data_IF_318674411500
#
_entry.id   IF_318674411500
#
_cell.length_a   1.000
_cell.length_b   1.000
_cell.length_c   1.000
_cell.angle_alpha   90.00
_cell.angle_beta   90.00
_cell.angle_gamma   90.00
#
_symmetry.space_group_name_H-M   'P 1'
#
loop_
_entity.id
_entity.type
_entity.pdbx_description
1 polymer ?
#
# COMPACT_ATOMS: atom_id res chain seq x y z
N UNK A 1 14.74 13.10 -14.98
CA UNK A 1 14.69 12.57 -13.61
C UNK A 1 14.27 10.76 -13.89
N UNK A 2 14.26 9.82 -12.92
CA UNK A 2 14.38 8.90 -12.53
C UNK A 2 12.51 8.76 -12.12
N UNK A 3 11.53 7.62 -12.43
CA UNK A 3 10.51 7.13 -11.85
C UNK A 3 10.88 5.47 -11.88
N UNK A 4 9.85 4.97 -10.78
CA UNK A 4 9.29 3.36 -11.06
C UNK A 4 8.60 3.10 -12.29
N UNK A 5 8.56 1.87 -12.94
CA UNK A 5 7.57 1.80 -13.42
C UNK A 5 7.82 -0.47 -13.14
N UNK A 6 6.31 -0.71 -13.17
CA UNK A 6 7.07 -2.40 -12.50
C UNK A 6 5.30 -3.30 -12.75
N UNK A 7 5.14 -3.87 -13.28
CA UNK A 7 3.92 -5.24 -13.60
C UNK A 7 4.38 -6.30 -12.85
N UNK A 8 3.16 -6.91 -11.56
CA UNK A 8 2.82 -8.06 -11.17
C UNK A 8 1.62 -8.79 -11.38
N UNK A 9 2.03 -9.96 -12.36
CA UNK A 9 1.60 -10.95 -12.47
C UNK A 9 1.02 -12.27 -11.74
N UNK A 10 0.33 -12.63 -11.21
CA UNK A 10 -0.64 -13.87 -10.26
C UNK A 10 -0.96 -14.73 -11.02
N UNK A 11 -0.84 -16.12 -10.04
CA UNK A 11 -1.75 -17.24 -10.64
C UNK A 11 -3.08 -16.88 -10.34
N UNK A 12 -4.15 -16.93 -10.85
CA UNK A 12 -5.47 -16.71 -10.13
C UNK A 12 -5.86 -17.07 -8.64
N UNK A 13 -5.22 -18.39 -8.29
CA UNK A 13 -5.35 -18.68 -7.31
C UNK A 13 -5.08 -17.73 -5.86
N UNK A 14 -3.89 -17.55 -6.20
CA UNK A 14 -3.28 -16.26 -4.81
C UNK A 14 -4.10 -15.05 -5.37
N UNK A 15 -4.20 -14.76 -6.64
CA UNK A 15 -5.33 -13.45 -6.81
C UNK A 15 -5.54 -12.72 -5.66
N UNK A 16 -6.71 -13.07 -4.97
CA UNK A 16 -7.77 -12.68 -3.91
C UNK A 16 -6.73 -12.45 -3.18
N UNK A 17 -5.82 -13.06 -2.50
CA UNK A 17 -5.09 -12.52 -1.00
C UNK A 17 -4.27 -11.72 -1.35
N UNK A 18 -3.17 -11.77 -2.56
CA UNK A 18 -2.28 -10.83 -2.91
C UNK A 18 -2.79 -9.09 -3.35
N UNK A 19 -4.09 -9.06 -3.52
CA UNK A 19 -5.16 -7.74 -3.99
C UNK A 19 -5.82 -7.36 -2.80
N UNK A 20 -5.85 -8.40 -1.77
CA UNK A 20 -6.32 -7.80 0.06
C UNK A 20 -5.00 -7.42 0.27
N UNK A 21 -4.08 -8.50 0.24
CA UNK A 21 -3.28 -7.73 0.85
C UNK A 21 -2.59 -5.91 0.63
N UNK A 22 -2.55 -5.84 -0.89
CA UNK A 22 -2.17 -4.21 -0.99
C UNK A 22 -2.86 -3.60 -0.72
N UNK A 23 -4.64 -3.83 -0.50
CA UNK A 23 -5.68 -3.35 -0.33
C UNK A 23 -5.31 -2.74 1.45
N UNK A 24 -5.15 -4.23 2.30
CA UNK A 24 -5.73 -4.02 3.56
C UNK A 24 -3.97 -2.91 4.51
N UNK A 25 -2.90 -2.93 3.47
CA UNK A 25 -1.63 -2.26 3.24
C UNK A 25 -2.08 -1.06 3.46
N UNK A 26 -2.52 -0.15 2.73
CA UNK A 26 -3.07 1.28 2.38
C UNK A 26 -4.19 1.47 2.81
N UNK A 27 -5.18 0.61 3.68
CA UNK A 27 -6.12 1.16 4.42
C UNK A 27 -5.62 1.05 5.63
N UNK A 28 -4.77 0.26 6.43
CA UNK A 28 -3.79 0.81 7.83
C UNK A 28 -3.29 1.95 7.39
N UNK A 29 -2.69 2.59 6.21
CA UNK A 29 -1.89 3.73 6.23
C UNK A 29 -2.90 4.92 6.30
N UNK A 30 -4.22 4.39 5.97
CA UNK A 30 -5.22 5.38 6.69
C UNK A 30 -5.73 5.64 7.47
N UNK A 31 -5.97 4.45 7.95
CA UNK A 31 -6.49 4.51 9.80
C UNK A 31 -5.35 5.18 10.19
N UNK A 32 -4.06 4.96 10.07
CA UNK A 32 -2.71 5.63 11.26
C UNK A 32 -2.99 6.65 10.69
N UNK A 33 -3.10 7.27 9.50
CA UNK A 33 -2.89 8.94 9.43
C UNK A 33 -4.05 9.15 10.14
N UNK A 34 -5.25 9.01 10.48
CA UNK A 34 -6.58 9.46 10.77
C UNK A 34 -6.58 9.47 12.20
N UNK A 35 -5.78 8.54 13.20
CA UNK A 35 -5.18 8.35 14.38
C UNK A 35 -4.71 9.32 14.90
N UNK A 36 -3.16 9.54 13.64
CA UNK A 36 -2.25 11.18 14.20
C UNK A 36 -2.42 12.28 13.84
N UNK A 37 -3.64 12.42 12.88
CA UNK A 37 -4.25 13.68 12.72
C UNK A 37 -5.38 14.13 14.19
N UNK A 38 -5.94 13.23 14.31
CA UNK A 38 -6.42 13.39 15.89
C UNK A 38 -5.70 14.08 17.04
N UNK A 39 -4.55 13.25 17.31
CA UNK A 39 -3.34 13.07 18.06
C UNK A 39 -2.97 14.88 17.53
N UNK A 40 -2.52 15.52 17.04
CA UNK A 40 -1.98 16.21 16.46
C UNK A 40 -2.65 17.74 16.21
N UNK A 41 -4.50 17.44 16.10
CA UNK A 41 -5.22 18.30 16.55
C UNK A 41 -5.72 18.59 17.83
N UNK A 42 -5.32 17.83 18.43
CA UNK A 42 -5.53 18.02 19.83
C UNK A 42 -4.61 18.83 20.69
N UNK A 43 -3.36 18.25 20.03
CA UNK A 43 -2.04 19.07 20.85
C UNK A 43 -1.96 20.55 20.36
N UNK A 44 -2.67 20.70 18.99
CA UNK A 44 -2.81 22.10 18.36
C UNK A 44 -3.83 23.21 18.66
N UNK A 45 -5.12 22.13 19.33
CA UNK A 45 -6.02 22.93 20.23
C UNK A 45 -5.46 23.26 21.38
N UNK A 46 -4.77 22.68 22.23
CA UNK A 46 -4.30 22.93 23.57
C UNK A 46 -3.41 23.95 23.70
N UNK A 47 -2.33 24.25 22.33
CA UNK A 47 -1.41 24.80 22.09
C UNK A 47 -1.73 26.58 22.13
N UNK A 48 -3.01 26.92 22.00
CA UNK A 48 -2.82 28.35 21.35
C UNK A 48 -2.55 29.24 20.16
N UNK A 49 -2.15 28.00 19.79
CA UNK A 49 -1.22 28.49 18.45
C UNK A 49 -2.10 29.06 17.46
N UNK A 50 -1.30 30.23 16.62
CA UNK A 50 -2.09 30.88 15.65
C UNK A 50 -2.03 30.19 14.48
N UNK A 51 -3.12 30.08 13.57
CA UNK A 51 -3.06 29.32 12.17
C UNK A 51 -2.15 29.74 11.11
N UNK A 52 -0.93 31.45 11.29
CA UNK A 52 -0.01 31.10 10.44
C UNK A 52 1.35 30.51 11.00
N UNK A 53 1.26 30.14 12.34
CA UNK A 53 2.15 29.80 13.37
C UNK A 53 2.04 27.89 12.51
N UNK A 54 0.96 27.77 12.94
CA UNK A 54 0.20 26.01 12.47
C UNK A 54 1.27 25.99 10.72
N UNK A 55 0.58 26.93 10.10
CA UNK A 55 0.90 26.58 8.82
C UNK A 55 2.33 26.68 8.52
N UNK A 56 3.44 27.27 8.78
CA UNK A 56 4.77 27.44 8.84
C UNK A 56 5.32 26.06 9.63
N UNK A 57 4.86 26.11 10.87
CA UNK A 57 5.31 24.94 11.53
C UNK A 57 5.08 23.24 10.97
N UNK A 58 3.62 23.08 10.41
CA UNK A 58 3.03 22.29 10.10
C UNK A 58 3.87 20.63 9.86
N UNK A 59 5.14 20.94 9.26
CA UNK A 59 5.93 19.81 8.58
C UNK A 59 6.84 19.17 9.86
N UNK A 60 6.86 20.02 10.83
CA UNK A 60 8.14 19.88 11.83
C UNK A 60 6.74 19.37 13.38
N UNK A 61 5.70 19.88 13.23
CA UNK A 61 4.83 19.17 14.34
C UNK A 61 4.56 18.02 13.89
N UNK A 62 3.94 17.71 12.23
CA UNK A 62 3.91 16.52 11.87
C UNK A 62 5.17 15.69 11.61
N UNK A 63 5.96 16.03 12.11
CA UNK A 63 7.49 15.14 12.06
C UNK A 63 7.42 14.45 13.82
N UNK A 64 7.23 14.85 14.57
CA UNK A 64 6.53 14.01 15.86
C UNK A 64 6.11 12.92 15.98
N UNK A 65 5.38 12.76 15.23
CA UNK A 65 4.26 11.49 14.72
C UNK A 65 4.77 10.54 13.60
N UNK A 66 5.99 10.90 13.18
CA UNK A 66 6.79 10.02 12.26
C UNK A 66 5.62 9.93 10.77
N UNK A 67 5.08 10.70 10.46
CA UNK A 67 4.33 9.97 9.57
C UNK A 67 4.82 9.15 8.02
N UNK A 68 4.13 8.27 7.14
CA UNK A 68 4.62 8.27 6.19
C UNK A 68 4.32 9.37 5.47
N UNK A 69 5.27 9.71 4.04
CA UNK A 69 5.27 10.94 3.29
C UNK A 69 2.88 11.03 2.70
N UNK A 70 2.63 9.61 2.53
CA UNK A 70 1.20 9.23 2.36
C UNK A 70 0.23 9.73 3.31
N UNK A 71 0.89 9.69 4.68
CA UNK A 71 0.11 9.73 5.93
C UNK A 71 0.08 11.41 5.88
N UNK A 72 1.54 11.91 5.71
CA UNK A 72 1.38 13.25 6.03
C UNK A 72 0.50 14.29 5.06
N UNK A 73 0.34 13.54 3.89
CA UNK A 73 -0.59 14.32 2.59
C UNK A 73 -2.29 14.06 2.81
N UNK A 74 -2.55 13.24 3.59
CA UNK A 74 -3.70 12.60 4.40
C UNK A 74 -4.35 13.96 5.51
N UNK A 75 -2.75 13.91 6.53
CA UNK A 75 -3.36 14.59 7.65
C UNK A 75 -3.30 16.04 6.95
N UNK A 76 -2.28 16.38 6.11
CA UNK A 76 -2.36 17.81 5.75
C UNK A 76 -4.15 18.23 4.93
N UNK A 77 -4.42 17.38 4.14
CA UNK A 77 -5.74 17.60 3.48
C UNK A 77 -6.76 17.65 4.57
N UNK A 78 -6.48 16.99 6.06
CA UNK A 78 -7.69 16.91 6.79
C UNK A 78 -7.70 17.83 7.85
N UNK A 79 -6.65 18.18 8.04
CA UNK A 79 -6.54 19.48 8.85
C UNK A 79 -6.50 20.86 8.52
N UNK A 80 -5.82 21.26 7.13
CA UNK A 80 -5.80 22.13 6.62
C UNK A 80 -6.58 22.06 5.73
N UNK A 81 -7.46 23.36 5.42
CA UNK A 81 -7.98 23.73 4.14
C UNK A 81 -6.82 24.61 3.13
N UNK A 82 -6.94 25.02 1.77
CA UNK A 82 -6.27 25.78 1.15
C UNK A 82 -6.74 26.98 0.79
N UNK A 83 -8.20 27.06 1.12
CA UNK A 83 -9.67 28.30 1.11
C UNK A 83 -9.53 28.89 2.41
N UNK A 84 -9.34 28.61 3.47
CA UNK A 84 -9.77 29.13 4.72
C UNK A 84 -8.93 28.60 5.90
N UNK A 85 -8.59 29.91 6.62
CA UNK A 85 -7.48 30.17 7.50
C UNK A 85 -8.02 29.36 9.09
N UNK A 86 -8.54 28.69 8.74
CA UNK A 86 -8.93 27.64 10.49
C UNK A 86 -8.24 26.40 9.91
N UNK A 87 -8.10 25.60 11.59
CA UNK A 87 -7.50 24.38 11.72
C UNK A 87 -9.13 23.48 11.81
N UNK A 88 -8.81 22.50 10.89
CA UNK A 88 -10.39 21.91 10.41
C UNK A 88 -9.92 20.47 11.33
N UNK A 89 -11.26 19.95 12.47
CA UNK A 89 -11.27 19.01 12.96
C UNK A 89 -11.51 17.59 11.75
N UNK A 90 -10.15 16.43 12.27
CA UNK A 90 -10.48 15.49 11.12
C UNK A 90 -11.79 14.91 11.04
N UNK A 91 -12.39 14.54 10.27
CA UNK A 91 -13.52 13.43 9.73
C UNK A 91 -12.95 12.38 9.40
N UNK A 92 -14.06 11.00 9.70
CA UNK A 92 -13.53 9.44 9.22
C UNK A 92 -13.49 9.54 7.58
N UNK A 93 -14.69 10.01 7.19
CA UNK A 93 -15.36 10.54 5.94
C UNK A 93 -13.99 11.18 4.55
N UNK A 94 -12.91 11.88 5.04
CA UNK A 94 -11.89 12.39 4.62
C UNK A 94 -10.87 11.30 4.58
N UNK A 95 -11.03 10.88 5.11
CA UNK A 95 -9.70 9.11 5.16
C UNK A 95 -10.71 8.22 4.29
N UNK A 96 -10.95 8.19 3.10
CA UNK A 96 -11.52 7.56 2.21
C UNK A 96 -10.70 5.81 2.13
N UNK A 97 -11.63 4.83 2.69
CA UNK A 97 -10.50 3.33 2.13
C UNK A 97 -11.21 3.21 0.92
N UNK A 98 -9.89 2.16 0.55
CA UNK A 98 -10.31 1.42 -1.19
C UNK A 98 -11.29 0.43 -0.25
N UNK A 99 -11.94 -0.31 -1.04
CA UNK A 99 -12.47 -1.78 -1.01
C UNK A 99 -12.47 -2.85 -2.46
N UNK A 100 -12.95 -3.43 -2.59
CA UNK A 100 -12.42 -4.96 -3.13
C UNK A 100 -13.32 -3.58 -4.65
N UNK A 101 -13.82 -3.10 -4.50
CA UNK A 101 -14.41 -2.51 -6.29
C UNK A 101 -13.03 -1.80 -7.12
N UNK A 102 -11.85 -1.53 -6.00
CA UNK A 102 -10.98 -0.40 -6.37
C UNK A 102 -10.53 -1.22 -7.33
N UNK A 103 -10.14 -0.32 -8.60
CA UNK A 103 -9.19 -0.82 -9.94
C UNK A 103 -7.93 0.42 -9.99
N UNK A 104 -8.23 1.66 -9.50
CA UNK A 104 -7.01 2.60 -9.66
C UNK A 104 -6.95 2.83 -7.92
N UNK A 105 -5.61 3.00 -7.85
CA UNK A 105 -4.92 3.61 -6.16
C UNK A 105 -4.23 4.53 -6.59
N UNK A 106 -4.18 6.06 -5.86
CA UNK A 106 -3.13 7.21 -6.09
C UNK A 106 -3.28 7.25 -4.67
N UNK A 107 -1.70 7.14 -4.31
CA UNK A 107 -1.14 7.50 -3.15
C UNK A 107 -0.20 8.73 -3.23
N UNK A 108 -0.27 9.36 -4.39
CA UNK A 108 0.64 10.55 -4.41
C UNK A 108 2.26 9.82 -5.70
N UNK A 109 2.62 9.65 -4.34
CA UNK A 109 4.10 8.82 -5.29
C UNK A 109 3.49 7.55 -5.49
N UNK A 110 2.88 6.94 -5.72
CA UNK A 110 2.86 5.33 -6.19
C UNK A 110 1.53 5.75 -6.50
N UNK A 111 1.07 5.19 -7.83
CA UNK A 111 -0.16 4.91 -8.26
C UNK A 111 -0.07 3.47 -8.82
N UNK A 112 -1.16 2.70 -8.76
CA UNK A 112 -1.72 1.27 -9.09
C UNK A 112 -2.48 1.20 -9.81
N UNK A 113 -2.43 0.65 -10.67
CA UNK A 113 -3.48 0.07 -11.50
C UNK A 113 -3.71 -1.76 -11.94
N UNK A 114 -5.00 -1.89 -11.41
CA UNK A 114 -5.57 -2.85 -10.92
C UNK A 114 -6.09 -3.92 -12.06
N UNK A 115 -6.04 -4.60 -12.44
CA UNK A 115 -6.90 -5.52 -13.64
C UNK A 115 -7.03 -6.46 -13.30
N UNK A 116 -8.33 -6.98 -12.72
CA UNK A 116 -9.05 -7.91 -12.04
C UNK A 116 -9.13 -9.22 -12.75
N UNK A 117 -9.07 -9.11 -14.58
CA UNK A 117 -9.50 -10.22 -15.10
C UNK A 117 -7.94 -10.59 -15.33
N UNK A 118 -7.07 -9.66 -15.67
CA UNK A 118 -5.99 -10.43 -16.09
C UNK A 118 -4.72 -10.67 -14.75
N UNK A 119 -5.34 -11.11 -13.53
CA UNK A 119 -4.75 -10.89 -12.29
C UNK A 119 -3.30 -10.12 -11.90
N UNK A 120 -3.22 -9.05 -12.76
CA UNK A 120 -2.07 -8.04 -12.84
C UNK A 120 -2.17 -6.61 -12.04
N UNK A 121 -1.09 -6.07 -11.53
CA UNK A 121 -1.42 -4.78 -10.93
C UNK A 121 0.14 -3.90 -11.39
N UNK A 122 -0.33 -3.05 -12.24
CA UNK A 122 1.13 -2.09 -12.83
C UNK A 122 1.07 -0.71 -11.86
N UNK A 123 2.72 -0.97 -11.45
CA UNK A 123 3.21 0.15 -10.72
C UNK A 123 3.53 1.40 -11.45
N UNK A 124 2.98 2.44 -10.89
CA UNK A 124 3.93 3.61 -11.37
C UNK A 124 4.32 4.85 -10.67
N UNK A 125 5.40 5.16 -10.01
CA UNK A 125 5.71 6.31 -9.54
C UNK A 125 5.70 7.65 -9.69
N UNK A 126 5.56 8.54 -8.93
CA UNK A 126 6.20 9.94 -9.43
C UNK A 126 7.86 10.18 -9.62
N UNK A 127 8.37 11.62 -10.25
CA UNK A 127 9.57 10.96 -10.55
C UNK A 127 10.42 11.88 -9.40
N UNK A 128 11.70 11.03 -9.07
CA UNK A 128 12.68 11.07 -8.03
C UNK A 128 14.65 11.33 -8.52
N UNK A 129 15.12 11.37 -7.83
CA UNK A 129 16.33 11.74 -8.48
C UNK A 129 17.24 10.42 -7.66
N UNK A 130 16.90 9.86 -6.30
CA UNK A 130 17.95 8.70 -5.88
C UNK A 130 16.88 7.28 -5.32
N UNK A 131 17.53 6.32 -6.14
CA UNK A 131 16.82 5.35 -5.88
C UNK A 131 16.20 4.77 -4.70
N UNK A 132 17.51 4.88 -4.17
CA UNK A 132 17.83 3.96 -2.78
C UNK A 132 17.30 4.79 -1.63
N UNK A 133 17.38 6.36 -1.64
CA UNK A 133 16.72 7.09 -0.92
C UNK A 133 15.18 6.92 -0.83
N UNK A 134 15.05 6.87 -2.11
CA UNK A 134 13.05 6.34 -2.43
C UNK A 134 12.64 5.45 -1.94
N UNK A 135 13.74 4.24 -2.28
CA UNK A 135 12.88 3.05 -1.53
C UNK A 135 12.79 3.30 0.22
N UNK A 136 13.41 3.69 0.51
CA UNK A 136 13.71 3.77 1.95
C UNK A 136 12.70 4.90 2.76
N UNK A 137 12.49 6.39 1.80
CA UNK A 137 11.73 7.08 2.06
C UNK A 137 9.97 6.68 1.75
N UNK A 138 9.69 5.77 0.51
CA UNK A 138 8.88 5.13 0.24
C UNK A 138 8.29 3.50 0.84
N UNK A 139 7.73 3.75 1.93
CA UNK A 139 7.22 2.18 2.77
C UNK A 139 6.38 1.45 1.93
N UNK A 140 5.64 1.75 0.85
CA UNK A 140 4.61 1.38 0.17
C UNK A 140 5.89 0.46 -0.68
N UNK A 141 7.01 0.77 -1.55
CA UNK A 141 7.31 0.16 -2.47
C UNK A 141 8.07 -0.78 -1.82
N UNK A 142 8.61 -0.47 -0.51
CA UNK A 142 9.53 -1.36 0.46
C UNK A 142 8.17 -2.41 0.92
N UNK A 143 6.96 -1.83 0.57
CA UNK A 143 6.37 -3.48 1.88
C UNK A 143 5.76 -4.36 0.51
N UNK A 144 5.59 -3.33 -0.41
CA UNK A 144 5.18 -4.13 -2.35
C UNK A 144 6.31 -5.10 -2.40
N UNK A 145 7.74 -4.84 -2.29
CA UNK A 145 8.26 -6.12 -2.25
C UNK A 145 8.00 -7.40 -1.29
N UNK A 146 7.92 -6.81 -0.96
CA UNK A 146 8.08 -7.93 0.52
C UNK A 146 6.79 -8.86 0.31
N UNK A 147 5.65 -8.50 0.04
CA UNK A 147 4.74 -9.13 -0.34
C UNK A 147 4.84 -10.03 -1.69
N UNK A 148 5.45 -9.27 -2.63
CA UNK A 148 5.73 -9.80 -3.68
C UNK A 148 6.81 -11.35 -3.33
N UNK A 149 8.05 -11.17 -2.62
CA UNK A 149 9.01 -12.44 -2.04
C UNK A 149 8.30 -13.53 -1.07
N UNK A 150 7.09 -13.31 -0.48
CA UNK A 150 6.60 -14.21 -0.19
C UNK A 150 5.59 -14.90 -0.87
N UNK A 151 5.18 -14.47 -2.36
CA UNK A 151 3.97 -15.39 -3.18
C UNK A 151 5.01 -17.02 -3.24
N UNK A 152 4.09 -17.93 -2.68
CA UNK A 152 4.66 -19.55 -3.43
C UNK A 152 4.39 -19.28 -4.73
N UNK A 153 5.36 -19.07 -5.72
CA UNK A 153 5.50 -18.98 -6.93
C UNK A 153 5.32 -20.06 -7.15
N UNK A 154 4.33 -21.01 -8.46
CA UNK A 154 4.08 -22.37 -8.82
C UNK A 154 5.53 -22.76 -9.36
N UNK A 155 6.21 -23.97 -9.05
CA UNK A 155 7.42 -24.47 -9.66
C UNK A 155 7.30 -25.43 -10.84
N UNK A 156 6.14 -25.05 -11.26
CA UNK A 156 5.93 -25.94 -12.42
C UNK A 156 6.02 -25.77 -13.91
N UNK A 157 7.72 -26.26 -14.02
CA UNK A 157 8.24 -25.62 -15.07
C UNK A 157 7.56 -26.41 -16.70
N UNK A 158 6.47 -26.28 -16.84
CA UNK A 158 5.52 -26.61 -17.88
C UNK A 158 5.66 -26.10 -18.79
N UNK A 159 5.88 -26.43 -20.48
CA UNK A 159 5.61 -25.56 -21.27
C UNK A 159 4.50 -24.44 -21.35
N UNK A 160 3.72 -24.52 -20.60
CA UNK A 160 2.08 -23.60 -20.15
C UNK A 160 3.69 -22.25 -20.66
N UNK A 161 2.86 -21.29 -21.47
CA UNK A 161 3.44 -20.11 -21.74
C UNK A 161 3.23 -18.38 -20.78
N UNK A 162 2.53 -19.16 -19.87
CA UNK A 162 1.68 -17.88 -19.11
C UNK A 162 2.92 -17.12 -18.01
N UNK A 163 2.82 -15.83 -18.48
CA UNK A 163 3.79 -14.98 -17.90
C UNK A 163 3.44 -14.79 -16.44
N UNK A 164 3.79 -15.26 -15.37
CA UNK A 164 4.03 -14.85 -13.68
C UNK A 164 5.07 -14.18 -13.35
N UNK A 165 5.09 -13.22 -12.75
CA UNK A 165 6.04 -12.85 -11.42
C UNK A 165 5.80 -11.17 -11.72
N UNK A 166 6.84 -10.72 -10.94
CA UNK A 166 6.92 -8.74 -10.98
C UNK A 166 8.23 -8.73 -11.46
N UNK A 167 8.34 -7.44 -12.10
CA UNK A 167 9.07 -6.49 -12.50
C UNK A 167 8.83 -5.69 -12.01
N UNK A 168 10.35 -5.15 -11.65
CA UNK A 168 10.19 -3.23 -11.38
C UNK A 168 11.61 -2.61 -11.72
N UNK A 169 11.16 -1.62 -12.93
CA UNK A 169 12.19 -1.05 -13.64
C UNK A 169 12.18 0.18 -13.05
N UNK A 170 13.59 1.12 -13.45
CA UNK A 170 13.96 2.50 -13.20
C UNK A 170 13.88 3.17 -14.63
N UNK A 171 13.02 3.93 -15.05
CA UNK A 171 12.78 5.13 -16.15
C UNK A 171 14.11 5.65 -16.02
N UNK A 172 14.63 6.02 -16.53
CA UNK A 172 15.79 7.47 -16.83
C UNK A 172 16.15 8.06 -18.26
N UNK A 173 15.80 9.17 -18.85
CA UNK A 173 15.97 9.41 -20.57
C UNK A 173 15.74 8.30 -21.46
N UNK A 174 14.55 7.62 -21.54
CA UNK A 174 14.10 6.53 -22.44
C UNK A 174 14.94 5.58 -22.33
N UNK A 175 15.73 5.46 -21.35
CA UNK A 175 16.22 3.91 -20.70
C UNK A 175 15.93 3.49 -19.88
N UNK A 176 15.24 2.07 -19.86
CA UNK A 176 14.71 1.11 -18.66
C UNK A 176 15.77 0.25 -18.17
N UNK A 177 15.89 0.25 -16.72
CA UNK A 177 16.78 -0.61 -16.12
C UNK A 177 16.22 -1.24 -15.13
N UNK A 178 16.59 -2.74 -14.97
CA UNK A 178 15.56 -3.19 -13.96
C UNK A 178 16.13 -3.56 -12.89
N UNK A 179 15.64 -3.37 -11.70
CA UNK A 179 16.37 -3.58 -10.11
C UNK A 179 15.96 -4.26 -9.67
N UNK A 180 14.52 -4.84 -9.96
CA UNK A 180 13.88 -6.12 -9.04
C UNK A 180 13.32 -7.14 -9.98
N UNK A 181 12.75 -8.13 -9.74
CA UNK A 181 12.63 -9.23 -10.69
C UNK A 181 12.31 -10.57 -9.97
N UNK A 182 10.93 -11.05 -9.72
CA UNK A 182 10.96 -12.47 -8.36
C UNK A 182 9.83 -12.97 -9.77
N UNK A 183 9.86 -14.55 -9.25
CA UNK A 183 8.63 -15.02 -10.06
C UNK A 183 9.13 -15.76 -11.32
N UNK A 184 8.40 -17.30 -11.63
CA UNK A 184 8.34 -18.25 -13.33
C UNK A 184 8.38 -17.12 -14.39
N UNK A 185 9.05 -16.65 -15.26
CA UNK A 185 8.88 -15.99 -16.03
C UNK A 185 8.41 -14.36 -16.46
N UNK A 186 8.87 -13.27 -15.38
CA UNK A 186 8.33 -12.23 -14.90
C UNK A 186 7.76 -11.55 -16.36
N UNK A 187 7.07 -10.30 -16.33
CA UNK A 187 6.85 -9.82 -17.41
C UNK A 187 7.61 -9.35 -18.07
N UNK A 188 7.81 -9.38 -19.60
CA UNK A 188 9.22 -8.79 -20.72
C UNK A 188 8.62 -7.17 -20.78
N UNK A 189 9.86 -6.48 -20.56
CA UNK A 189 9.91 -5.07 -19.94
C UNK A 189 9.24 -4.28 -21.14
N UNK A 190 9.23 -5.01 -22.80
CA UNK A 190 8.63 -5.04 -23.71
C UNK A 190 7.29 -4.47 -23.59
N UNK A 191 6.75 -4.98 -22.25
CA UNK A 191 4.96 -4.56 -22.00
C UNK A 191 5.08 -3.21 -21.60
N UNK A 192 6.13 -2.35 -21.32
CA UNK A 192 6.05 -0.96 -20.99
C UNK A 192 6.09 0.21 -22.25
N UNK A 193 6.42 -0.87 -23.42
CA UNK A 193 6.24 0.37 -24.73
C UNK A 193 4.79 1.11 -24.81
N UNK A 194 4.18 1.28 -24.41
CA UNK A 194 3.16 2.62 -23.97
C UNK A 194 3.12 3.67 -23.79
N UNK A 195 3.84 4.40 -25.16
CA UNK A 195 3.93 6.02 -25.21
C UNK A 195 5.30 6.61 -24.86
N UNK A 196 6.10 7.00 -25.85
CA UNK A 196 7.17 7.59 -25.73
C UNK A 196 8.25 6.86 -26.06
N UNK A 197 9.06 6.03 -26.71
CA UNK A 197 9.95 5.53 -27.87
C UNK A 197 11.45 5.10 -26.30
N UNK A 198 11.00 4.10 -25.82
CA UNK A 198 12.22 3.91 -25.44
C UNK A 198 13.34 2.70 -25.85
N UNK A 199 14.31 3.18 -26.14
CA UNK A 199 15.46 2.60 -27.56
C UNK A 199 16.24 2.02 -26.85
N UNK A 200 16.27 1.53 -25.72
CA UNK A 200 17.10 -0.08 -25.26
C UNK A 200 15.82 0.48 -24.01
N UNK A 201 16.22 -1.56 -23.26
CA UNK A 201 16.14 -2.21 -22.20
C UNK A 201 17.56 -2.70 -21.88
N UNK A 202 18.64 -1.87 -21.28
CA UNK A 202 19.58 -2.47 -20.75
C UNK A 202 19.47 -2.95 -19.50
N UNK A 203 19.21 -4.18 -19.57
CA UNK A 203 19.34 -5.13 -18.38
C UNK A 203 20.50 -5.17 -17.41
N UNK A 204 20.74 -4.25 -16.72
CA UNK A 204 21.54 -3.80 -15.65
C UNK A 204 21.05 -4.08 -14.49
N UNK A 205 21.24 -5.51 -13.99
CA UNK A 205 20.27 -5.73 -12.69
C UNK A 205 21.37 -5.30 -11.94
N UNK A 206 21.07 -3.89 -11.13
CA UNK A 206 21.34 -3.59 -10.48
C UNK A 206 21.58 -3.85 -9.13
N UNK A 207 22.82 -4.33 -7.99
CA UNK A 207 22.70 -5.23 -7.15
C UNK A 207 21.38 -4.74 -6.51
N UNK A 208 20.64 -5.99 -5.97
CA UNK A 208 19.84 -5.25 -4.92
C UNK A 208 19.72 -4.64 -3.65
N UNK A 209 18.85 -3.70 -3.45
CA UNK A 209 19.27 -2.49 -2.75
C UNK A 209 19.45 -3.56 -1.44
N UNK A 210 20.72 -3.37 -0.56
CA UNK A 210 21.13 -4.16 0.26
C UNK A 210 19.83 -4.25 1.79
N UNK A 211 19.07 -3.31 2.01
CA UNK A 211 17.66 -3.15 2.67
C UNK A 211 16.81 -4.49 2.25
N UNK A 212 16.81 -4.68 1.29
CA UNK A 212 16.05 -5.69 0.55
C UNK A 212 16.60 -7.32 0.84
N UNK A 213 17.84 -7.60 0.82
CA UNK A 213 18.50 -8.39 1.18
C UNK A 213 18.26 -8.99 2.36
N UNK A 214 17.91 -8.30 3.39
CA UNK A 214 17.69 -8.24 4.55
C UNK A 214 16.54 -9.72 5.12
N UNK A 215 16.82 -10.47 5.86
CA UNK A 215 16.60 -11.47 6.52
C UNK A 215 15.42 -10.90 7.18
N UNK A 216 15.31 -9.92 7.90
CA UNK A 216 14.21 -9.04 8.92
C UNK A 216 13.32 -8.53 8.04
N UNK A 217 12.99 -8.44 6.33
CA UNK A 217 11.94 -7.99 5.53
C UNK A 217 11.25 -9.36 5.53
N UNK A 218 11.49 -10.54 5.36
CA UNK A 218 10.90 -11.86 5.43
C UNK A 218 9.82 -11.90 6.16
N UNK A 219 9.96 -11.57 7.14
CA UNK A 219 8.90 -11.79 8.17
C UNK A 219 7.71 -11.46 8.51
N UNK A 220 7.36 -10.52 7.29
CA UNK A 220 5.99 -10.66 7.17
C UNK A 220 4.88 -11.16 6.91
N UNK A 221 3.99 -11.90 7.80
CA UNK A 221 3.02 -12.85 7.41
C UNK A 221 2.18 -12.97 6.28
N UNK A 222 1.96 -13.35 5.71
CA UNK A 222 0.27 -14.24 5.06
C UNK A 222 -0.51 -13.59 6.29
N UNK A 223 -1.34 -12.37 5.96
CA UNK A 223 -2.58 -12.63 6.08
C UNK A 223 -3.42 -13.37 5.32
N UNK A 224 -3.60 -15.21 5.71
CA UNK A 224 -4.18 -16.15 5.70
C UNK A 224 -5.52 -15.58 6.01
N UNK A 225 -6.82 -15.46 5.33
CA UNK A 225 -7.95 -15.21 5.45
C UNK A 225 -9.05 -16.45 6.08
N UNK A 226 -8.40 -17.54 6.17
CA UNK A 226 -8.60 -18.31 6.16
C UNK A 226 -9.04 -18.53 7.80
N UNK A 227 -9.50 -17.77 8.60
CA UNK A 227 -10.10 -18.25 9.77
C UNK A 227 -11.62 -17.74 9.77
N UNK A 228 -12.33 -18.86 9.80
CA UNK A 228 -13.18 -19.18 10.34
C UNK A 228 -13.27 -19.33 11.34
N UNK A 229 -12.75 -18.37 12.25
CA UNK A 229 -13.58 -18.78 13.92
C UNK A 229 -13.94 -17.32 14.30
N UNK A 230 -15.20 -18.19 14.83
CA UNK A 230 -16.08 -17.24 15.75
C UNK A 230 -14.85 -16.21 16.80
N UNK A 231 -14.91 -15.08 16.86
CA UNK A 231 -14.85 -14.24 18.05
C UNK A 231 -15.99 -14.57 18.93
N UNK A 232 -15.91 -15.50 19.68
CA UNK A 232 -17.14 -15.60 20.65
C UNK A 232 -17.24 -14.14 21.58
N UNK A 233 -18.22 -13.93 21.90
CA UNK A 233 -18.60 -12.84 22.37
C UNK A 233 -18.68 -13.54 24.01
N UNK A 234 -18.62 -12.76 25.15
CA UNK A 234 -18.82 -13.63 25.84
C UNK A 234 -20.05 -13.52 26.16
N UNK A 235 -21.03 -14.64 26.50
CA UNK A 235 -22.51 -14.88 26.70
C UNK A 235 -22.26 -14.53 28.05
N UNK A 236 -23.32 -13.35 28.66
CA UNK A 236 -23.24 -13.49 30.21
C UNK A 236 -24.08 -14.65 31.07
N UNK A 237 -23.52 -15.14 32.19
CA UNK A 237 -23.71 -16.15 32.75
C UNK A 237 -24.76 -15.93 33.89
N UNK A 238 -25.77 -16.42 33.53
CA UNK A 238 -26.80 -17.18 34.28
C UNK A 238 -28.11 -15.75 34.67
N UNK A 239 -29.34 -16.51 34.14
CA UNK A 239 -30.43 -16.66 35.09
C UNK A 239 -31.29 -17.77 34.61
N UNK A 240 -31.29 -18.51 36.17
CA UNK A 240 -32.52 -19.61 36.07
C UNK A 240 -33.34 -19.94 35.18
N UNK A 241 -33.75 -21.57 35.22
CA UNK A 241 -35.05 -22.16 35.45
C UNK A 241 -36.38 -21.72 35.12
N UNK A 242 -37.28 -22.30 34.47
CA UNK A 242 -38.70 -23.04 34.55
C UNK A 242 -39.46 -22.03 33.22
N UNK A 243 -39.80 -22.41 32.60
CA UNK A 243 -41.01 -23.06 32.41
C UNK A 243 -41.38 -23.88 31.24
N UNK A 244 -40.78 -25.38 31.28
CA UNK A 244 -41.90 -26.24 30.74
C UNK A 244 -43.90 -25.69 30.82
N UNK A 245 -44.57 -25.41 29.85
CA UNK A 245 -45.76 -25.57 30.13
C UNK A 245 -46.32 -24.43 28.99
N UNK A 246 -46.76 -24.76 27.94
CA UNK A 246 -48.33 -24.49 27.72
C UNK A 246 -48.59 -25.24 26.24
N UNK A 247 -49.96 -26.49 26.67
CA UNK A 247 -50.28 -27.62 26.29
C UNK A 247 -51.19 -26.82 24.89
N UNK A 248 -51.43 -27.54 23.87
CA UNK A 248 -52.68 -27.46 22.96
C UNK A 248 -53.73 -26.68 23.74
N UNK A 249 -54.66 -25.91 23.70
CA UNK A 249 -56.39 -25.72 23.00
C UNK A 249 -56.97 -24.83 22.13
#
# INVERSE_FOLDING_TARGET
MLSIKGTLIVPNKEWKHVYNSVLNFINEEIEAAYEKALLIYTELKKSDTSYEEILSSFEEICKKQRPSDYQQRLIRSSLLSGTNNYLYSPKKNNFKKFTNRTCLIDIGSVQLEIKKKDCTINLSTEFFSNLDEYIVSNTFISEFINMVNTIPWPTRTGPSVATRGCILLTLKNHKATIFYKSGPRPPVPSLFHTTGGVSAIEDTTLSEPSHLASKMIRSIRYVNTEVSSETSQPIPEQITNNFDDYEED
#
